data_IF_409111302784
#
_entry.id   IF_409111302784
#
_cell.length_a   1.000
_cell.length_b   1.000
_cell.length_c   1.000
_cell.angle_alpha   90.00
_cell.angle_beta   90.00
_cell.angle_gamma   90.00
#
_symmetry.space_group_name_H-M   'P 1'
#
loop_
_entity.id
_entity.type
_entity.pdbx_description
1 polymer ?
#
# COMPACT_ATOMS: atom_id res chain seq x y z
N UNK A 1 -45.98 -1.22 -43.04
CA UNK A 1 -44.83 -0.76 -42.60
C UNK A 1 -44.67 -0.53 -41.18
N UNK A 2 -44.98 -0.24 -39.86
CA UNK A 2 -44.94 -0.31 -38.13
C UNK A 2 -44.99 -1.55 -37.89
N UNK A 3 -45.13 -2.43 -38.31
CA UNK A 3 -44.45 -3.57 -37.60
C UNK A 3 -43.57 -4.12 -37.87
N UNK A 4 -43.48 -4.29 -39.21
CA UNK A 4 -41.86 -4.80 -39.78
C UNK A 4 -40.53 -3.87 -38.61
N UNK A 5 -40.67 -2.56 -39.01
CA UNK A 5 -39.64 -1.62 -38.12
C UNK A 5 -39.30 -2.38 -36.74
N UNK A 6 -40.39 -2.27 -36.29
CA UNK A 6 -40.19 -3.04 -34.34
C UNK A 6 -39.63 -4.55 -34.56
N UNK A 7 -39.94 -5.22 -35.42
CA UNK A 7 -39.14 -6.56 -35.61
C UNK A 7 -37.97 -6.48 -35.83
N UNK A 8 -37.10 -6.10 -36.53
CA UNK A 8 -35.89 -5.29 -36.89
C UNK A 8 -35.28 -4.61 -35.96
N UNK A 9 -35.82 -3.81 -34.52
CA UNK A 9 -35.66 -3.44 -33.57
C UNK A 9 -34.96 -4.12 -32.99
N UNK A 10 -36.28 -5.23 -32.59
CA UNK A 10 -36.15 -5.91 -31.71
C UNK A 10 -34.62 -7.06 -31.90
N UNK A 11 -34.90 -7.51 -33.03
CA UNK A 11 -33.80 -8.42 -33.97
C UNK A 11 -32.69 -7.73 -33.14
N UNK A 12 -32.10 -6.55 -33.46
CA UNK A 12 -30.73 -5.60 -33.43
C UNK A 12 -29.77 -5.69 -32.08
N UNK A 13 -31.65 -5.40 -30.99
CA UNK A 13 -31.52 -5.41 -29.93
C UNK A 13 -31.43 -6.78 -28.92
N UNK A 14 -31.32 -7.63 -29.85
CA UNK A 14 -30.82 -9.11 -29.30
C UNK A 14 -29.38 -9.53 -29.33
N UNK A 15 -29.19 -8.95 -30.61
CA UNK A 15 -27.62 -9.22 -31.07
C UNK A 15 -26.40 -8.44 -30.51
N UNK A 16 -26.76 -7.39 -29.58
CA UNK A 16 -26.02 -6.41 -28.74
C UNK A 16 -25.79 -6.89 -26.97
N UNK A 17 -26.77 -7.86 -26.81
CA UNK A 17 -26.46 -8.41 -25.55
C UNK A 17 -25.98 -9.71 -25.73
N UNK A 18 -25.18 -10.24 -26.98
CA UNK A 18 -24.12 -11.82 -26.79
C UNK A 18 -22.73 -11.14 -27.02
N UNK A 19 -22.37 -9.61 -27.25
CA UNK A 19 -21.28 -9.28 -27.26
C UNK A 19 -20.38 -9.16 -25.73
N UNK A 20 -20.85 -9.42 -24.88
CA UNK A 20 -20.26 -9.37 -23.20
C UNK A 20 -20.34 -10.98 -22.75
N UNK A 21 -19.41 -12.02 -23.63
CA UNK A 21 -18.98 -13.32 -23.18
C UNK A 21 -17.72 -12.89 -22.03
N UNK A 22 -17.76 -13.20 -21.26
CA UNK A 22 -16.56 -13.30 -19.96
C UNK A 22 -15.36 -13.17 -21.16
N UNK A 23 -14.35 -12.46 -20.86
CA UNK A 23 -13.45 -12.68 -21.09
C UNK A 23 -12.64 -13.74 -20.83
N UNK A 24 -11.77 -14.40 -21.53
CA UNK A 24 -10.88 -15.62 -21.14
C UNK A 24 -10.34 -15.36 -19.82
N UNK A 25 -10.44 -15.78 -19.16
CA UNK A 25 -9.99 -15.38 -17.31
C UNK A 25 -8.37 -16.68 -17.81
N UNK A 26 -7.48 -16.31 -18.52
CA UNK A 26 -6.21 -17.10 -18.23
C UNK A 26 -5.97 -16.34 -17.39
N UNK A 27 -5.69 -16.86 -15.82
CA UNK A 27 -4.92 -16.51 -14.81
C UNK A 27 -5.79 -17.54 -13.48
N UNK A 28 -4.59 -18.16 -13.41
CA UNK A 28 -4.65 -18.88 -11.86
C UNK A 28 -4.58 -17.78 -11.26
N UNK A 29 -5.98 -17.11 -10.74
CA UNK A 29 -6.03 -16.13 -10.07
C UNK A 29 -5.88 -16.67 -8.54
N UNK A 30 -4.69 -16.88 -7.96
CA UNK A 30 -4.47 -17.38 -6.73
C UNK A 30 -5.04 -16.41 -5.38
N UNK A 31 -5.50 -15.13 -5.87
CA UNK A 31 -6.38 -13.70 -5.31
C UNK A 31 -5.32 -13.76 -4.49
N UNK A 32 -3.67 -13.35 -4.79
CA UNK A 32 -2.69 -12.48 -4.38
C UNK A 32 -2.12 -12.04 -5.40
N UNK A 33 -1.69 -10.65 -4.82
CA UNK A 33 -1.48 -9.38 -5.09
C UNK A 33 -0.01 -10.20 -6.04
N UNK A 34 0.98 -10.78 -5.57
CA UNK A 34 2.00 -11.09 -6.51
C UNK A 34 2.46 -12.55 -6.02
N UNK A 35 2.86 -13.48 -6.84
CA UNK A 35 3.41 -15.11 -6.56
C UNK A 35 4.65 -15.23 -7.06
N UNK A 36 5.18 -15.32 -6.85
CA UNK A 36 6.56 -16.58 -7.07
C UNK A 36 6.92 -17.71 -6.65
N UNK A 37 6.67 -18.48 -8.31
CA UNK A 37 6.31 -19.99 -7.56
C UNK A 37 7.47 -20.46 -8.68
N UNK A 38 8.00 -21.14 -7.85
CA UNK A 38 9.57 -22.38 -8.50
C UNK A 38 8.92 -23.58 -7.84
N UNK A 39 8.15 -23.91 -8.21
CA UNK A 39 7.30 -25.81 -7.76
C UNK A 39 8.08 -25.92 -6.45
N UNK A 40 8.18 -25.33 -5.37
CA UNK A 40 9.17 -25.65 -4.46
C UNK A 40 7.80 -26.61 -3.43
N UNK A 41 8.11 -27.77 -2.50
CA UNK A 41 7.08 -28.18 -1.34
C UNK A 41 6.42 -26.81 -0.34
N UNK A 42 7.22 -26.02 -0.35
CA UNK A 42 7.36 -24.83 0.92
C UNK A 42 6.70 -23.82 -0.09
N UNK A 43 5.54 -23.52 0.87
CA UNK A 43 4.85 -21.97 0.04
C UNK A 43 5.31 -20.82 1.57
N UNK A 44 5.38 -19.83 1.38
CA UNK A 44 5.37 -18.64 2.13
C UNK A 44 4.10 -17.84 2.15
N UNK A 45 3.73 -17.00 2.48
CA UNK A 45 2.36 -16.51 2.74
C UNK A 45 2.86 -15.06 3.28
N UNK A 46 2.76 -14.20 2.80
CA UNK A 46 3.51 -12.83 3.26
C UNK A 46 2.57 -11.79 3.11
N UNK A 47 1.25 -10.83 4.45
CA UNK A 47 1.09 -9.67 4.06
C UNK A 47 2.16 -8.83 4.47
N UNK A 48 2.37 -7.95 3.49
CA UNK A 48 3.19 -6.58 3.46
C UNK A 48 3.06 -5.38 3.33
N UNK A 49 3.49 -4.53 3.64
CA UNK A 49 3.32 -3.04 3.71
C UNK A 49 3.72 -2.86 1.84
N UNK A 50 3.10 -1.91 1.00
CA UNK A 50 2.79 -1.82 0.03
C UNK A 50 4.85 -1.20 -0.70
N UNK A 51 5.46 -0.87 0.19
CA UNK A 51 6.53 0.11 0.30
C UNK A 51 7.56 -1.45 0.07
N UNK A 52 7.21 -2.90 -0.26
CA UNK A 52 8.02 -3.89 -0.33
C UNK A 52 7.93 -4.05 -1.35
N UNK A 53 7.17 -4.05 -2.24
CA UNK A 53 7.07 -3.96 -3.39
C UNK A 53 8.51 -3.77 -4.53
N UNK A 54 9.18 -3.08 -3.60
CA UNK A 54 10.01 -2.46 -4.28
C UNK A 54 11.42 -3.37 -4.22
N UNK A 55 11.06 -4.39 -3.33
CA UNK A 55 12.30 -5.80 -3.22
C UNK A 55 11.87 -7.06 -3.69
N UNK A 56 10.61 -6.69 -4.87
CA UNK A 56 10.42 -8.01 -5.34
C UNK A 56 11.36 -8.74 -6.22
N UNK A 57 12.26 -8.05 -6.44
CA UNK A 57 13.57 -9.10 -7.15
C UNK A 57 14.44 -9.28 -6.64
N UNK A 58 14.54 -9.19 -5.39
CA UNK A 58 15.16 -9.86 -4.28
C UNK A 58 13.93 -11.09 -3.73
N UNK A 59 12.90 -10.97 -3.68
CA UNK A 59 12.01 -12.25 -3.16
C UNK A 59 12.25 -12.91 -4.18
N UNK A 60 12.28 -12.70 -5.19
CA UNK A 60 12.12 -13.71 -6.58
C UNK A 60 13.84 -14.52 -6.66
N UNK A 61 14.69 -14.08 -6.64
CA UNK A 61 15.97 -14.49 -6.51
C UNK A 61 16.07 -15.28 -5.31
N UNK A 62 15.86 -14.90 -4.36
CA UNK A 62 15.71 -15.64 -3.26
C UNK A 62 14.56 -17.05 -3.40
N UNK A 63 13.39 -16.98 -3.62
CA UNK A 63 12.60 -17.76 -3.76
C UNK A 63 13.23 -19.01 -5.18
N UNK A 64 13.96 -18.56 -5.60
CA UNK A 64 14.44 -19.31 -6.79
C UNK A 64 15.37 -20.18 -6.11
N UNK A 65 16.38 -19.37 -5.87
CA UNK A 65 17.84 -19.85 -5.07
C UNK A 65 17.61 -21.05 -4.28
N UNK A 66 16.14 -21.18 -3.03
CA UNK A 66 16.07 -21.39 -2.16
C UNK A 66 14.83 -22.88 -2.83
N UNK A 67 14.55 -22.55 -3.95
CA UNK A 67 13.30 -23.65 -4.61
C UNK A 67 12.11 -23.79 -3.52
N UNK A 68 11.81 -22.56 -3.25
CA UNK A 68 10.60 -22.14 -2.43
C UNK A 68 9.60 -21.38 -3.25
N UNK A 69 7.97 -21.27 -2.54
CA UNK A 69 7.35 -20.35 -2.80
C UNK A 69 6.80 -19.44 -2.70
N UNK A 70 6.64 -18.31 -2.85
CA UNK A 70 6.28 -17.18 -2.16
C UNK A 70 4.80 -16.26 -2.31
N UNK A 71 4.12 -16.41 -1.66
CA UNK A 71 2.96 -15.70 -2.16
C UNK A 71 2.46 -14.31 -1.20
N UNK A 72 2.69 -13.04 -2.20
CA UNK A 72 2.69 -11.45 -1.34
C UNK A 72 1.28 -11.09 -1.27
N UNK A 73 0.73 -10.39 -0.52
CA UNK A 73 -0.17 -9.51 -0.11
C UNK A 73 0.15 -8.24 0.08
N UNK A 74 -0.44 -6.77 -0.23
CA UNK A 74 -0.02 -5.54 -0.26
C UNK A 74 -0.96 -5.21 0.59
N UNK A 75 -0.77 -4.55 1.87
CA UNK A 75 -1.54 -3.50 2.26
C UNK A 75 -0.87 -2.18 3.34
N UNK A 76 -1.56 -1.01 3.10
CA UNK A 76 -1.10 -0.57 4.45
C UNK A 76 -0.89 -0.93 5.95
N UNK A 77 -0.06 -0.52 6.42
CA UNK A 77 0.59 -0.93 7.71
C UNK A 77 -0.44 -1.13 8.96
N UNK A 78 -1.60 -0.44 8.59
CA UNK A 78 -2.29 -0.25 9.67
C UNK A 78 -3.66 -0.62 9.12
N UNK A 79 -3.61 -1.35 8.32
CA UNK A 79 -4.55 -2.36 7.75
C UNK A 79 -3.67 -3.84 8.49
N UNK A 80 -2.42 -3.95 7.90
CA UNK A 80 -2.15 -5.12 8.40
C UNK A 80 -1.97 -5.42 9.75
N UNK A 81 -2.19 -4.26 10.66
CA UNK A 81 -2.67 -4.12 12.05
C UNK A 81 -3.71 -4.66 12.59
N UNK A 82 -4.51 -4.06 11.64
CA UNK A 82 -5.72 -4.70 11.98
C UNK A 82 -6.21 -5.86 11.56
N UNK A 83 -5.69 -6.49 10.34
CA UNK A 83 -5.93 -7.93 10.19
C UNK A 83 -4.68 -8.48 11.06
N UNK A 84 -4.10 -8.36 11.57
CA UNK A 84 -3.41 -9.31 12.76
C UNK A 84 -4.27 -8.97 14.47
N UNK A 85 -5.43 -7.79 14.73
CA UNK A 85 -6.38 -7.95 15.84
C UNK A 85 -7.76 -8.51 14.83
N UNK A 86 -7.73 -9.83 13.90
CA UNK A 86 -9.31 -10.50 13.70
C UNK A 86 -8.96 -11.50 14.50
N UNK A 87 -10.02 -12.22 14.58
CA UNK A 87 -9.77 -13.76 14.44
C UNK A 87 -9.47 -15.46 13.82
N UNK A 88 -8.83 -14.87 12.78
CA UNK A 88 -7.80 -16.01 11.96
C UNK A 88 -6.72 -15.18 11.49
N UNK A 89 -5.88 -15.08 10.77
CA UNK A 89 -4.85 -14.85 9.82
C UNK A 89 -4.57 -15.62 8.70
N UNK A 90 -4.65 -16.02 7.66
CA UNK A 90 -3.94 -16.64 6.51
C UNK A 90 -2.97 -16.45 6.14
N UNK A 91 -2.14 -16.01 6.94
CA UNK A 91 -0.45 -15.27 5.97
C UNK A 91 0.55 -16.18 7.45
N UNK A 92 1.29 -16.51 6.76
CA UNK A 92 2.64 -17.13 7.51
C UNK A 92 3.49 -16.21 8.07
N UNK A 93 3.46 -15.06 7.47
CA UNK A 93 4.75 -13.71 8.07
C UNK A 93 3.46 -12.48 7.56
N UNK A 94 3.76 -11.56 8.58
CA UNK A 94 3.77 -9.64 8.25
C UNK A 94 4.56 -9.44 8.20
N UNK A 95 5.15 -8.28 7.37
CA UNK A 95 5.76 -7.30 6.92
C UNK A 95 5.58 -5.75 6.97
N UNK A 96 4.83 -5.16 8.22
CA UNK A 96 4.01 -3.71 8.62
C UNK A 96 5.54 -2.68 7.98
N UNK A 97 5.74 -1.74 7.55
CA UNK A 97 6.71 -0.52 7.51
C UNK A 97 7.41 -0.03 9.16
N UNK A 98 6.75 -0.74 10.11
CA UNK A 98 6.77 -0.30 11.49
C UNK A 98 6.63 -1.55 12.31
N UNK A 99 7.29 -2.26 13.31
CA UNK A 99 7.43 -2.70 14.30
C UNK A 99 6.40 -2.37 15.36
N UNK A 100 5.68 -1.11 15.83
CA UNK A 100 4.50 -0.32 16.01
C UNK A 100 3.60 -1.27 15.96
N UNK A 101 3.37 -1.44 14.51
CA UNK A 101 2.01 -2.04 14.30
C UNK A 101 1.81 -3.49 14.45
N UNK A 102 3.25 -4.29 14.57
CA UNK A 102 2.80 -5.34 15.15
C UNK A 102 2.65 -5.33 16.38
N UNK A 103 3.12 -4.74 17.20
CA UNK A 103 2.91 -4.46 18.72
C UNK A 103 1.26 -4.01 19.31
N UNK A 104 0.77 -3.10 18.24
CA UNK A 104 -0.14 -2.68 18.46
C UNK A 104 -1.68 -3.35 17.48
N UNK A 105 -1.23 -4.36 16.90
CA UNK A 105 -2.26 -5.09 16.20
C UNK A 105 -2.12 -6.50 17.01
N UNK A 106 -0.87 -6.95 17.60
CA UNK A 106 -1.10 -8.41 17.90
C UNK A 106 -1.17 -8.58 19.42
N UNK A 107 -2.61 -8.41 19.56
CA UNK A 107 -3.00 -8.35 20.99
C UNK A 107 -3.22 -9.96 21.65
N UNK A 108 -3.14 -11.00 20.51
CA UNK A 108 -3.04 -12.07 20.39
C UNK A 108 -2.27 -13.29 20.99
N UNK A 109 -0.92 -12.46 21.18
CA UNK A 109 0.52 -12.95 20.84
C UNK A 109 0.99 -13.86 19.94
N UNK A 110 0.33 -13.94 18.71
CA UNK A 110 0.52 -14.72 17.49
C UNK A 110 2.23 -14.75 16.76
N UNK A 111 2.66 -13.36 17.22
CA UNK A 111 3.78 -13.02 16.22
C UNK A 111 4.94 -13.50 16.77
N UNK A 112 5.84 -14.24 16.21
CA UNK A 112 6.86 -14.95 16.39
C UNK A 112 8.01 -14.29 16.07
N UNK A 113 8.87 -14.63 16.63
CA UNK A 113 10.34 -14.11 15.82
C UNK A 113 10.29 -13.00 15.40
N UNK A 114 9.81 -11.85 15.65
CA UNK A 114 9.37 -10.54 15.11
C UNK A 114 11.00 -10.05 15.26
N UNK A 115 11.40 -9.37 14.03
CA UNK A 115 13.02 -8.16 13.63
C UNK A 115 12.30 -7.60 12.67
N UNK A 116 13.36 -6.37 13.45
CA UNK A 116 13.77 -5.89 12.33
C UNK A 116 14.70 -5.53 11.21
N UNK A 117 14.71 -5.33 10.07
CA UNK A 117 15.24 -5.72 9.19
C UNK A 117 15.61 -4.72 8.07
N UNK A 118 15.02 -3.13 8.42
CA UNK A 118 15.07 -1.92 7.61
C UNK A 118 15.00 -1.07 8.49
N UNK A 119 15.39 0.23 8.42
CA UNK A 119 14.74 1.79 8.74
C UNK A 119 14.20 2.44 7.58
N UNK A 120 13.27 3.01 7.97
CA UNK A 120 12.73 3.86 6.44
C UNK A 120 12.05 4.94 7.32
N UNK A 121 12.86 6.25 6.88
CA UNK A 121 12.40 7.52 8.02
C UNK A 121 11.09 7.90 6.96
N UNK A 122 10.33 8.82 7.27
CA UNK A 122 9.32 9.58 6.98
C UNK A 122 9.89 10.90 6.11
N UNK A 123 10.29 11.13 5.44
CA UNK A 123 10.51 12.25 5.03
C UNK A 123 9.64 13.27 3.97
N UNK A 124 9.70 14.45 3.96
CA UNK A 124 9.25 16.05 3.00
C UNK A 124 9.90 15.35 1.73
N UNK A 125 9.20 15.47 0.51
CA UNK A 125 9.77 15.84 -0.63
C UNK A 125 8.94 17.03 -0.99
N UNK A 126 10.01 18.39 -1.61
CA UNK A 126 9.57 19.35 -2.39
C UNK A 126 10.21 19.34 -3.42
N UNK A 127 9.49 20.02 -4.65
CA UNK A 127 10.57 20.18 -5.94
C UNK A 127 11.87 21.48 -5.46
N UNK A 128 12.80 21.65 -6.06
CA UNK A 128 13.56 22.05 -5.70
C UNK A 128 14.02 23.53 -6.10
N UNK A 129 12.66 24.09 -7.08
CA UNK A 129 12.77 25.15 -7.54
C UNK A 129 11.60 26.01 -6.03
N UNK A 130 10.63 25.12 -6.26
CA UNK A 130 10.05 25.61 -5.11
C UNK A 130 10.55 26.03 -3.72
N UNK A 131 11.57 24.98 -3.22
CA UNK A 131 12.18 25.08 -2.22
C UNK A 131 12.51 26.40 -2.30
N UNK A 132 13.49 26.69 -3.30
CA UNK A 132 14.45 28.02 -3.49
C UNK A 132 13.49 29.02 -3.39
N UNK A 133 12.18 29.25 -4.41
CA UNK A 133 11.49 30.43 -4.46
C UNK A 133 11.03 30.54 -2.34
N UNK A 134 10.58 29.51 -1.84
CA UNK A 134 9.96 29.29 -0.52
C UNK A 134 11.04 30.11 0.56
N UNK A 135 12.49 30.05 0.32
CA UNK A 135 13.43 29.94 0.57
C UNK A 135 13.77 29.19 1.80
N UNK A 136 13.40 27.90 1.59
CA UNK A 136 14.10 26.28 2.77
C UNK A 136 15.01 26.32 1.97
N UNK A 137 15.94 26.58 0.92
CA UNK A 137 17.43 25.86 0.75
C UNK A 137 18.11 26.64 1.56
N UNK A 138 19.00 25.79 2.13
CA UNK A 138 20.18 25.76 3.17
C UNK A 138 19.78 25.97 4.27
N UNK A 139 18.32 25.91 4.86
CA UNK A 139 18.67 26.39 6.59
C UNK A 139 17.44 25.26 7.11
N UNK A 140 17.65 25.31 8.07
CA UNK A 140 16.29 24.20 9.21
C UNK A 140 14.76 24.90 8.34
N UNK A 141 13.81 24.24 8.13
CA UNK A 141 12.26 24.43 8.05
C UNK A 141 11.44 23.85 8.51
N UNK A 142 10.85 24.41 9.17
CA UNK A 142 10.08 23.70 10.64
C UNK A 142 9.18 23.55 10.17
N UNK A 143 7.97 22.01 10.73
CA UNK A 143 6.29 22.62 10.58
C UNK A 143 5.42 23.16 9.99
N UNK A 144 5.92 24.40 11.21
CA UNK A 144 5.19 25.91 11.09
C UNK A 144 5.36 26.69 9.94
N UNK A 145 7.09 26.86 9.49
CA UNK A 145 7.40 27.23 7.72
C UNK A 145 6.48 26.60 6.85
N UNK A 146 5.89 25.43 6.88
CA UNK A 146 5.34 24.62 5.89
C UNK A 146 3.74 24.89 5.95
N UNK A 147 3.24 25.07 7.03
CA UNK A 147 2.05 25.45 7.63
C UNK A 147 1.88 26.65 7.08
N UNK A 148 2.89 27.48 7.55
CA UNK A 148 2.24 29.18 7.01
C UNK A 148 2.48 29.42 5.04
N UNK A 149 3.49 28.72 4.30
CA UNK A 149 3.46 28.71 2.89
C UNK A 149 1.98 27.91 2.43
N UNK A 150 1.51 26.49 3.29
CA UNK A 150 0.58 25.99 2.88
C UNK A 150 -0.86 27.03 3.07
N UNK A 151 -1.04 27.76 4.23
CA UNK A 151 -1.98 28.67 4.23
C UNK A 151 -2.16 30.16 3.62
N UNK A 152 -0.90 30.56 3.43
CA UNK A 152 -0.62 31.31 1.86
C UNK A 152 -1.04 30.89 0.96
N UNK A 153 -0.91 29.94 0.30
CA UNK A 153 -1.41 29.19 -0.92
C UNK A 153 -0.48 28.93 -1.75
N UNK A 154 0.48 29.11 -1.22
CA UNK A 154 2.01 28.91 -1.37
C UNK A 154 3.09 27.36 -2.01
N UNK A 155 1.91 27.01 -0.83
CA UNK A 155 2.59 25.52 -0.99
C UNK A 155 1.30 24.17 -0.83
N UNK A 156 1.63 23.34 -1.94
CA UNK A 156 0.42 22.35 -2.11
C UNK A 156 1.00 21.11 -1.52
N UNK A 157 0.36 20.06 -0.52
CA UNK A 157 0.60 19.54 0.28
C UNK A 157 -0.45 18.47 0.65
N UNK A 158 0.60 16.73 -0.10
CA UNK A 158 -0.36 15.39 -0.39
C UNK A 158 0.42 14.90 0.70
N UNK A 159 -0.36 13.31 1.45
CA UNK A 159 -0.01 12.65 2.16
C UNK A 159 -0.87 11.55 1.98
N UNK A 160 -0.35 10.55 1.72
CA UNK A 160 -0.73 9.30 2.28
C UNK A 160 -1.70 9.02 3.19
N UNK A 161 -2.94 8.31 2.96
CA UNK A 161 -3.98 8.09 3.96
C UNK A 161 -3.21 8.33 5.88
N UNK A 162 -3.51 8.72 6.24
CA UNK A 162 -3.38 8.90 8.01
C UNK A 162 -3.86 7.47 8.61
N UNK A 163 -5.25 6.74 8.11
CA UNK A 163 -5.91 5.61 8.99
C UNK A 163 -5.39 4.22 7.67
N UNK A 164 -4.27 4.82 7.17
CA UNK A 164 -4.04 2.93 6.36
C UNK A 164 -2.75 2.82 6.07
N UNK A 165 -1.89 4.39 5.94
CA UNK A 165 -0.66 4.09 5.41
C UNK A 165 -0.04 4.59 6.94
N UNK A 166 1.60 3.98 6.67
CA UNK A 166 2.39 4.48 8.13
C UNK A 166 2.97 5.73 7.51
N UNK A 167 3.07 6.01 6.70
CA UNK A 167 3.96 7.33 6.63
C UNK A 167 2.83 8.29 6.46
N UNK A 168 1.65 8.04 6.34
CA UNK A 168 0.68 9.21 6.26
C UNK A 168 0.14 9.30 7.96
N UNK A 169 0.28 8.29 8.88
CA UNK A 169 -0.30 7.99 10.14
C UNK A 169 0.89 8.77 10.88
N UNK A 170 2.39 8.61 10.70
CA UNK A 170 3.37 8.99 10.94
C UNK A 170 3.58 10.65 10.94
N UNK A 171 3.59 10.70 9.62
CA UNK A 171 3.36 12.35 9.39
C UNK A 171 2.26 13.10 9.98
N UNK A 172 0.88 12.62 9.82
CA UNK A 172 0.21 13.47 10.73
C UNK A 172 0.62 13.29 12.55
N UNK A 173 0.91 12.05 12.92
CA UNK A 173 1.59 12.20 14.61
C UNK A 173 2.63 13.09 14.77
N UNK A 174 3.71 13.12 13.76
CA UNK A 174 4.51 14.21 13.92
C UNK A 174 4.18 15.54 13.80
N UNK A 175 3.25 16.30 12.73
CA UNK A 175 3.19 17.10 12.50
C UNK A 175 2.03 17.44 14.03
N UNK A 176 1.35 16.81 14.76
CA UNK A 176 0.76 17.04 15.89
C UNK A 176 1.85 17.24 16.93
N UNK A 177 2.97 16.34 17.35
CA UNK A 177 4.08 16.65 18.14
C UNK A 177 4.50 17.92 17.92
N UNK A 178 4.88 18.43 16.28
CA UNK A 178 5.45 19.66 16.22
C UNK A 178 4.77 20.86 16.49
N UNK A 179 3.38 20.50 17.10
CA UNK A 179 2.59 21.91 17.08
C UNK A 179 2.19 22.20 18.51
N UNK A 180 2.24 20.73 19.40
CA UNK A 180 1.57 20.93 20.79
C UNK A 180 3.47 21.20 21.10
N UNK A 181 4.25 21.80 21.09
CA UNK A 181 5.71 21.82 21.09
C UNK A 181 6.46 20.77 22.12
N UNK A 182 6.26 19.44 21.09
CA UNK A 182 7.09 18.30 21.82
C UNK A 182 8.02 18.13 21.05
N UNK A 183 9.04 18.14 21.20
CA UNK A 183 10.94 17.69 20.08
C UNK A 183 10.36 16.24 20.49
N UNK A 184 10.33 15.85 19.19
CA UNK A 184 10.80 14.59 18.80
C UNK A 184 11.89 13.73 19.13
#
# INVERSE_FOLDING_TARGET
MKRTVLSVCILALTLILTACGPAPSDSTDSGRDHVFDYGGDVTLRILSGSENQELEGILDDFARERGVNIEMDYQGSLDIMRTLQGESIDYDAVWPASSLWLTAGDTQYRVKHAQSISITPVVFGIRQSLAEELGFVGREVSVGDLLSAIQAGELEFCMTSATQSNSGCSAYIGFLYALLGNPM
#
